data_IF_202460521924
#
_entry.id   IF_202460521924
#
_cell.length_a   1.000
_cell.length_b   1.000
_cell.length_c   1.000
_cell.angle_alpha   90.00
_cell.angle_beta   90.00
_cell.angle_gamma   90.00
#
_symmetry.space_group_name_H-M   'P 1'
#
loop_
_entity.id
_entity.type
_entity.pdbx_description
1 polymer ?
#
# COMPACT_ATOMS: atom_id res chain seq x y z
N UNK A 1 -10.42 -11.12 -9.23
CA UNK A 1 -8.94 -11.36 -8.45
C UNK A 1 -7.90 -11.87 -9.07
N UNK A 2 -8.99 -13.45 -8.61
CA UNK A 2 -7.90 -14.74 -9.12
C UNK A 2 -7.43 -15.19 -10.42
N UNK A 3 -8.88 -14.83 -11.27
CA UNK A 3 -8.86 -15.09 -12.62
C UNK A 3 -8.05 -14.06 -13.57
N UNK A 4 -7.84 -12.41 -12.93
CA UNK A 4 -7.29 -12.05 -13.56
C UNK A 4 -5.68 -11.63 -13.76
N UNK A 5 -5.40 -12.40 -12.50
CA UNK A 5 -4.33 -12.62 -12.28
C UNK A 5 -3.30 -13.62 -12.52
N UNK A 6 -4.11 -14.71 -13.38
CA UNK A 6 -4.10 -15.90 -13.57
C UNK A 6 -3.45 -17.18 -12.73
N UNK A 7 -4.41 -17.13 -11.60
CA UNK A 7 -3.90 -17.34 -10.76
C UNK A 7 -2.28 -17.52 -9.61
N UNK A 8 -1.92 -16.69 -10.42
CA UNK A 8 -0.41 -16.10 -9.72
C UNK A 8 -0.07 -14.76 -8.97
N UNK A 9 0.95 -14.65 -8.09
CA UNK A 9 1.50 -13.37 -7.19
C UNK A 9 1.94 -12.58 -8.76
N UNK A 10 1.07 -11.51 -8.83
CA UNK A 10 1.87 -10.49 -9.59
C UNK A 10 3.10 -9.68 -9.49
N UNK A 11 3.73 -9.95 -8.65
CA UNK A 11 5.19 -9.51 -8.64
C UNK A 11 6.01 -11.26 -8.76
N UNK A 12 5.79 -11.54 -7.86
CA UNK A 12 6.21 -13.05 -8.73
C UNK A 12 6.21 -13.81 -9.12
N UNK A 13 5.45 -14.00 -10.01
CA UNK A 13 4.80 -15.36 -10.92
C UNK A 13 4.86 -16.42 -10.48
N UNK A 14 4.87 -16.57 -8.48
CA UNK A 14 4.56 -17.80 -8.04
C UNK A 14 3.05 -17.87 -8.34
N UNK A 15 2.65 -19.52 -8.82
CA UNK A 15 1.18 -20.40 -8.72
C UNK A 15 0.88 -20.19 -7.48
N UNK A 16 1.85 -21.29 -6.84
CA UNK A 16 1.09 -21.66 -5.28
C UNK A 16 2.24 -22.09 -4.07
N UNK A 17 1.70 -21.01 -2.80
CA UNK A 17 0.00 -20.74 -2.34
C UNK A 17 0.31 -19.62 -2.66
N UNK A 18 -0.68 -18.95 -2.82
CA UNK A 18 -1.27 -17.70 -3.05
C UNK A 18 -2.52 -17.19 -2.63
N UNK A 19 -2.40 -15.76 -1.66
CA UNK A 19 -3.54 -15.18 -1.09
C UNK A 19 -3.86 -13.98 -1.93
N UNK A 20 -5.33 -13.57 -1.64
CA UNK A 20 -5.62 -12.11 -2.01
C UNK A 20 -6.07 -10.80 -0.84
N UNK A 21 -4.88 -10.05 -1.39
CA UNK A 21 -4.96 -9.21 -0.13
C UNK A 21 -5.87 -7.32 -0.79
N UNK A 22 -6.35 -6.46 -0.12
CA UNK A 22 -6.97 -5.85 -0.32
C UNK A 22 -5.90 -4.66 -0.84
N UNK A 23 -5.72 -3.51 -1.52
CA UNK A 23 -4.93 -2.55 -1.96
C UNK A 23 -4.83 -1.61 -0.65
N UNK A 24 -6.17 -1.22 -0.21
CA UNK A 24 -6.58 -0.17 0.77
C UNK A 24 -7.41 -1.06 2.26
N UNK A 25 -7.02 -1.31 3.12
CA UNK A 25 -8.00 -2.04 4.00
C UNK A 25 -9.54 -1.78 4.64
N UNK A 26 -9.80 -2.47 5.04
CA UNK A 26 -11.49 -2.65 4.92
C UNK A 26 -11.49 -1.55 6.44
N UNK A 27 -10.46 -1.29 7.56
CA UNK A 27 -10.60 -0.50 8.23
C UNK A 27 -10.71 1.62 7.69
N UNK A 28 -10.30 1.61 6.46
CA UNK A 28 -10.36 3.10 6.28
C UNK A 28 -12.42 3.08 5.37
N UNK A 29 -12.56 2.12 5.24
CA UNK A 29 -13.71 2.52 4.29
C UNK A 29 -15.01 2.35 5.28
N UNK A 30 -14.85 1.82 6.52
CA UNK A 30 -15.59 2.41 7.82
C UNK A 30 -15.60 3.81 8.56
N UNK A 31 -16.76 4.66 7.77
CA UNK A 31 -16.63 5.85 8.34
C UNK A 31 -17.27 5.38 10.01
N UNK A 32 -15.82 5.43 10.91
CA UNK A 32 -15.78 5.33 12.74
C UNK A 32 -15.02 6.45 13.23
N UNK A 33 -15.82 7.27 13.59
CA UNK A 33 -15.63 8.18 14.75
C UNK A 33 -14.53 9.45 14.48
N UNK A 34 -14.08 9.71 15.64
CA UNK A 34 -12.95 10.96 15.54
C UNK A 34 -11.77 10.56 14.28
N UNK A 35 -10.96 9.12 14.58
CA UNK A 35 -10.13 9.08 13.58
C UNK A 35 -10.14 8.99 12.46
N UNK A 36 -11.11 8.52 11.85
CA UNK A 36 -11.56 8.47 10.67
C UNK A 36 -11.87 10.20 10.06
N UNK A 37 -12.40 10.94 10.57
CA UNK A 37 -12.32 12.25 10.64
C UNK A 37 -10.89 13.03 10.34
N UNK A 38 -10.00 12.41 11.36
CA UNK A 38 -8.57 13.14 11.95
C UNK A 38 -7.93 12.97 10.31
N UNK A 39 -8.08 11.37 10.07
CA UNK A 39 -7.27 10.79 8.62
C UNK A 39 -7.35 11.29 7.74
N UNK A 40 -8.51 11.74 7.22
CA UNK A 40 -9.03 12.33 6.09
C UNK A 40 -8.69 13.87 6.46
N UNK A 41 -8.87 14.36 7.32
CA UNK A 41 -8.59 15.87 7.92
C UNK A 41 -7.02 16.19 7.19
N UNK A 42 -5.65 14.79 7.55
CA UNK A 42 -4.37 15.12 7.51
C UNK A 42 -4.25 15.45 5.97
N UNK A 43 -4.80 14.45 5.22
CA UNK A 43 -4.53 14.16 4.00
C UNK A 43 -5.05 15.39 3.11
N UNK A 44 -6.46 16.58 3.50
CA UNK A 44 -6.19 17.17 2.78
C UNK A 44 -5.65 18.53 3.03
N UNK A 45 -4.57 18.62 4.26
CA UNK A 45 -3.10 19.50 4.21
C UNK A 45 -2.53 19.03 3.08
N UNK A 46 -2.29 18.12 2.31
CA UNK A 46 -1.06 17.62 1.14
C UNK A 46 -1.53 17.53 0.06
N UNK A 47 -3.06 17.35 0.03
CA UNK A 47 -3.09 17.01 -1.71
C UNK A 47 -4.86 18.11 -1.62
N UNK A 48 -4.71 18.11 -2.94
CA UNK A 48 -5.90 18.97 -3.34
C UNK A 48 -7.30 18.70 -3.16
N UNK A 49 -8.34 19.09 -2.94
CA UNK A 49 -9.57 18.76 -2.49
C UNK A 49 -10.56 17.80 -3.83
N UNK A 50 -10.11 17.94 -5.06
CA UNK A 50 -10.01 17.30 -6.02
C UNK A 50 -9.43 15.60 -5.86
N UNK A 51 -8.21 15.59 -5.56
CA UNK A 51 -7.66 14.64 -5.16
C UNK A 51 -8.36 13.82 -4.08
N UNK A 52 -8.38 14.20 -2.89
CA UNK A 52 -9.04 13.42 -1.58
C UNK A 52 -10.76 12.91 -2.45
N UNK A 53 -11.51 13.74 -3.19
CA UNK A 53 -12.56 12.75 -3.51
C UNK A 53 -12.48 12.39 -4.53
N UNK A 54 -11.74 12.32 -5.51
CA UNK A 54 -11.03 11.36 -6.12
C UNK A 54 -10.97 9.83 -5.19
N UNK A 55 -9.82 10.10 -4.00
CA UNK A 55 -10.10 8.98 -3.42
C UNK A 55 -11.48 8.09 -2.81
N UNK A 56 -11.89 9.32 -2.21
CA UNK A 56 -13.17 8.86 -1.21
C UNK A 56 -13.90 8.35 -2.34
N UNK A 57 -14.75 8.52 -3.83
CA UNK A 57 -15.10 7.67 -4.41
C UNK A 57 -14.70 6.51 -4.66
N UNK A 58 -13.50 6.26 -4.66
CA UNK A 58 -13.03 4.89 -5.07
C UNK A 58 -13.30 4.18 -4.05
N UNK A 59 -13.41 4.22 -2.46
CA UNK A 59 -13.43 3.96 -1.41
C UNK A 59 -14.79 4.04 -0.86
N UNK A 60 -15.45 4.83 -1.12
CA UNK A 60 -17.11 5.05 -0.44
C UNK A 60 -18.12 4.51 -1.69
N UNK A 61 -17.54 3.92 -2.94
CA UNK A 61 -18.82 4.22 -3.58
C UNK A 61 -19.34 2.93 -3.86
N UNK A 62 -20.96 3.10 -4.59
CA UNK A 62 -21.37 2.36 -3.95
C UNK A 62 -21.27 0.69 -4.09
N UNK A 63 -20.23 0.54 -5.28
CA UNK A 63 -19.57 -1.04 -4.90
C UNK A 63 -18.92 -1.64 -3.90
N UNK A 64 -18.66 -0.75 -2.85
CA UNK A 64 -18.00 -0.78 -1.71
C UNK A 64 -16.71 -0.60 -1.62
N UNK A 65 -15.63 -1.99 -1.38
CA UNK A 65 -14.26 -2.23 -0.86
C UNK A 65 -13.87 -3.95 -1.69
N UNK A 66 -14.88 -4.85 -1.42
CA UNK A 66 -14.57 -5.52 -2.12
C UNK A 66 -14.96 -5.84 -3.57
N UNK A 67 -14.11 -5.10 -3.79
CA UNK A 67 -13.79 -4.70 -5.87
C UNK A 67 -12.70 -5.02 -6.48
N UNK A 68 -12.34 -5.85 -7.45
CA UNK A 68 -11.26 -6.45 -8.08
C UNK A 68 -10.51 -5.19 -7.87
N UNK A 69 -10.50 -4.26 -8.74
CA UNK A 69 -10.40 -3.19 -8.37
C UNK A 69 -9.20 -2.56 -7.24
N UNK A 70 -9.79 -2.99 -5.84
CA UNK A 70 -9.03 -3.00 -4.68
C UNK A 70 -8.40 -4.28 -4.29
N UNK A 71 -8.26 -5.58 -5.06
CA UNK A 71 -7.41 -6.73 -4.91
C UNK A 71 -6.22 -6.56 -5.31
N UNK A 72 -5.44 -7.38 -4.90
CA UNK A 72 -4.25 -8.00 -5.37
C UNK A 72 -4.37 -9.92 -5.08
N UNK A 73 -3.33 -10.01 -6.38
CA UNK A 73 -3.01 -11.27 -5.84
C UNK A 73 -1.48 -12.04 -5.41
N UNK A 74 -1.05 -12.17 -4.64
CA UNK A 74 0.72 -12.01 -4.21
C UNK A 74 0.95 -13.43 -2.70
N UNK A 75 1.63 -13.58 -3.47
CA UNK A 75 2.39 -15.11 -2.52
C UNK A 75 2.26 -14.58 -1.06
N UNK A 76 1.97 -15.77 -0.08
CA UNK A 76 2.38 -15.06 0.98
C UNK A 76 3.48 -14.70 1.86
N UNK A 77 4.51 -14.50 1.38
CA UNK A 77 6.24 -13.74 1.72
C UNK A 77 5.80 -12.42 1.39
N UNK A 78 5.14 -12.24 -0.16
CA UNK A 78 4.53 -11.14 -0.53
C UNK A 78 3.29 -10.29 0.02
N UNK A 79 2.51 -10.85 0.42
CA UNK A 79 1.72 -10.48 1.11
C UNK A 79 1.82 -10.09 2.27
N UNK A 80 2.50 -10.77 3.22
CA UNK A 80 2.82 -10.42 4.68
C UNK A 80 4.21 -8.81 4.57
N UNK A 81 4.86 -9.05 3.70
CA UNK A 81 6.24 -7.84 3.25
C UNK A 81 5.12 -6.91 2.95
N UNK A 82 4.18 -6.71 2.48
CA UNK A 82 3.10 -5.66 1.62
C UNK A 82 2.56 -5.15 2.80
N UNK A 83 1.88 -5.78 3.70
CA UNK A 83 1.17 -5.38 5.01
C UNK A 83 2.20 -4.67 6.19
N UNK A 84 3.19 -5.21 5.95
CA UNK A 84 4.50 -4.02 6.90
C UNK A 84 5.10 -3.37 6.55
N UNK A 85 4.53 -2.79 5.15
CA UNK A 85 5.50 -1.37 4.08
C UNK A 85 6.53 -2.16 3.98
N UNK A 86 7.04 -2.88 3.78
CA UNK A 86 8.49 -3.36 3.27
C UNK A 86 8.64 -2.87 2.08
N UNK A 87 7.84 -3.22 1.16
CA UNK A 87 7.74 -3.03 -0.29
C UNK A 87 6.85 -2.35 -0.83
N UNK A 88 6.81 -0.82 -1.53
CA UNK A 88 5.69 -0.46 -2.20
C UNK A 88 5.51 -0.62 -3.75
N UNK A 89 4.29 -0.49 -4.71
CA UNK A 89 3.79 -0.46 -5.45
C UNK A 89 3.90 0.70 -6.57
N UNK A 90 4.82 1.56 -7.27
CA UNK A 90 4.46 3.00 -7.62
C UNK A 90 3.71 2.19 -9.06
N UNK A 91 2.40 3.19 -9.31
CA UNK A 91 1.86 3.06 -9.76
C UNK A 91 2.20 3.85 -11.07
N UNK A 92 2.80 3.51 -12.40
CA UNK A 92 3.31 4.65 -13.69
C UNK A 92 2.24 4.76 -14.20
N UNK A 93 1.45 4.25 -15.26
CA UNK A 93 0.16 4.29 -15.94
C UNK A 93 -0.29 3.36 -16.38
N UNK A 94 -1.87 3.65 -16.76
CA UNK A 94 -2.96 2.92 -17.22
C UNK A 94 -2.90 3.08 -18.91
N UNK A 95 -3.14 2.00 -19.51
CA UNK A 95 -3.16 2.00 -20.84
C UNK A 95 -5.00 2.71 -21.22
N UNK A 96 -5.11 3.96 -21.95
CA UNK A 96 -6.34 4.09 -22.61
C UNK A 96 -7.62 3.00 -22.41
N UNK A 97 -6.77 1.66 -23.10
CA UNK A 97 -8.09 0.78 -23.08
C UNK A 97 -8.28 -0.15 -21.78
N UNK A 98 -7.56 0.32 -20.94
CA UNK A 98 -7.22 -0.10 -19.53
C UNK A 98 -7.15 -1.57 -19.15
N UNK A 99 -6.67 -2.08 -20.82
CA UNK A 99 -6.14 -3.57 -20.67
C UNK A 99 -4.76 -3.47 -19.94
N UNK A 100 -3.78 -2.90 -19.91
CA UNK A 100 -2.30 -3.20 -19.11
C UNK A 100 -2.23 -1.18 -18.40
N UNK A 101 -1.30 -1.86 -17.38
CA UNK A 101 -1.14 -0.94 -15.79
C UNK A 101 0.46 -1.59 -15.61
N UNK A 102 1.13 -0.51 -15.72
CA UNK A 102 2.57 -0.44 -15.76
C UNK A 102 2.53 0.03 -14.59
N UNK A 103 3.72 -1.09 -13.01
CA UNK A 103 3.83 -0.34 -11.90
C UNK A 103 5.40 -0.90 -11.96
N UNK A 104 5.99 0.07 -10.40
CA UNK A 104 6.99 -0.32 -10.34
C UNK A 104 7.27 -0.55 -8.74
N UNK A 105 8.00 -1.75 -8.32
CA UNK A 105 8.55 -2.37 -6.86
C UNK A 105 9.47 -1.55 -6.40
N UNK A 106 9.40 -1.11 -5.48
CA UNK A 106 10.55 -0.74 -4.31
C UNK A 106 10.34 -1.20 -3.25
N UNK A 107 11.48 -1.98 -2.53
CA UNK A 107 12.16 -2.05 -1.44
C UNK A 107 11.87 -0.82 -0.36
N UNK A 108 11.30 -0.81 0.82
CA UNK A 108 11.63 0.48 2.05
C UNK A 108 12.06 -0.29 3.29
N UNK A 109 12.49 0.78 3.10
CA UNK A 109 14.02 0.66 4.70
C UNK A 109 13.10 1.19 5.67
N UNK A 110 13.05 0.28 7.05
CA UNK A 110 12.64 0.97 7.79
C UNK A 110 13.77 1.76 8.41
N UNK A 111 13.93 2.63 9.10
CA UNK A 111 14.45 3.12 10.17
C UNK A 111 13.79 2.78 11.49
N UNK A 112 14.73 2.92 12.78
CA UNK A 112 14.39 2.89 13.97
C UNK A 112 13.22 3.48 14.12
N UNK A 113 12.22 2.80 15.02
CA UNK A 113 10.88 3.63 15.08
C UNK A 113 11.03 5.01 16.06
N UNK A 114 10.57 5.91 15.70
CA UNK A 114 10.44 7.08 16.61
C UNK A 114 9.20 7.68 16.93
N UNK A 115 9.09 8.21 18.10
CA UNK A 115 7.36 8.79 18.05
C UNK A 115 7.39 10.08 17.30
N UNK A 116 8.40 10.44 17.29
CA UNK A 116 8.74 12.05 16.45
C UNK A 116 9.49 12.29 15.88
N UNK A 117 8.93 12.38 14.20
CA UNK A 117 9.94 12.64 13.15
C UNK A 117 9.67 14.40 12.42
N UNK A 118 11.02 14.61 12.43
CA UNK A 118 11.01 15.67 11.78
C UNK A 118 10.08 15.99 10.46
N UNK A 119 9.17 17.24 10.20
CA UNK A 119 8.66 16.85 8.51
C UNK A 119 9.35 16.90 7.20
N UNK A 120 10.80 17.03 7.73
CA UNK A 120 11.95 17.61 6.43
C UNK A 120 12.48 16.17 6.25
N UNK A 121 12.04 14.82 7.41
CA UNK A 121 12.65 13.45 7.05
C UNK A 121 12.64 12.95 6.05
N UNK A 122 13.25 12.53 5.08
CA UNK A 122 13.27 12.02 3.55
C UNK A 122 13.03 10.53 3.82
N UNK A 123 12.30 9.55 3.06
CA UNK A 123 11.88 8.49 3.06
C UNK A 123 13.27 7.91 2.50
N UNK A 124 13.95 6.76 2.58
CA UNK A 124 15.35 6.47 1.70
C UNK A 124 14.59 4.99 0.72
N UNK A 125 14.03 6.16 -0.32
CA UNK A 125 14.05 5.53 -1.77
C UNK A 125 15.33 5.37 -2.35
N UNK A 126 16.31 3.68 -2.04
CA UNK A 126 17.09 3.87 -2.67
C UNK A 126 17.07 2.63 -4.26
N UNK A 127 17.10 3.28 -5.52
CA UNK A 127 17.18 2.51 -6.71
C UNK A 127 17.67 1.78 -6.58
N UNK A 128 18.55 1.62 -6.07
CA UNK A 128 19.29 -0.12 -6.03
C UNK A 128 18.96 -1.33 -5.02
N UNK A 129 18.29 -0.67 -3.82
CA UNK A 129 17.75 -1.84 -3.38
C UNK A 129 17.88 -2.82 -3.50
N UNK A 130 18.07 -4.23 -3.15
CA UNK A 130 18.18 -5.77 -3.70
C UNK A 130 17.31 -6.82 -2.99
N UNK A 131 16.93 -5.74 -1.43
CA UNK A 131 16.69 -6.78 -0.20
C UNK A 131 15.99 -5.32 0.44
N UNK A 132 14.27 -6.13 1.53
CA UNK A 132 14.09 -5.71 2.50
C UNK A 132 14.94 -6.04 3.61
N UNK A 133 14.35 -5.10 4.66
CA UNK A 133 14.90 -5.71 5.83
C UNK A 133 15.28 -6.81 6.70
N UNK A 134 16.41 -6.89 7.30
CA UNK A 134 16.74 -8.32 7.46
C UNK A 134 17.09 -9.43 6.17
N UNK A 135 17.27 -9.09 5.41
CA UNK A 135 17.31 -9.35 3.88
C UNK A 135 16.09 -10.24 3.71
N UNK A 136 15.14 -9.52 4.04
CA UNK A 136 14.20 -10.16 2.95
C UNK A 136 14.36 -9.74 1.36
N UNK A 137 13.68 -11.22 0.51
CA UNK A 137 14.58 -10.76 -0.63
C UNK A 137 12.72 -11.99 -1.46
N UNK A 138 12.74 -11.36 -2.56
CA UNK A 138 11.51 -12.25 -3.33
C UNK A 138 12.40 -12.40 -4.53
N UNK A 139 11.71 -13.18 -5.23
CA UNK A 139 12.04 -14.06 -6.50
C UNK A 139 11.31 -13.90 -7.76
N UNK A 140 11.72 -13.54 -8.74
CA UNK A 140 10.31 -14.03 -9.74
C UNK A 140 10.76 -15.47 -9.90
N UNK A 141 9.83 -16.07 -10.11
CA UNK A 141 9.67 -17.82 -10.29
C UNK A 141 9.59 -18.29 -11.55
N UNK A 142 9.47 -17.27 -12.38
CA UNK A 142 9.49 -17.51 -14.26
C UNK A 142 11.33 -17.66 -14.55
N UNK A 143 11.65 -16.28 -14.36
CA UNK A 143 13.02 -16.08 -14.76
C UNK A 143 14.03 -16.60 -13.33
N UNK A 144 13.64 -16.87 -12.15
CA UNK A 144 14.52 -16.95 -11.35
C UNK A 144 15.68 -16.01 -10.44
N UNK A 145 15.23 -14.90 -10.97
CA UNK A 145 15.65 -13.41 -10.73
C UNK A 145 15.55 -12.88 -9.80
N UNK A 146 16.28 -12.15 -8.69
CA UNK A 146 15.73 -11.38 -7.56
C UNK A 146 15.29 -10.05 -7.82
N UNK A 147 14.23 -9.43 -7.08
CA UNK A 147 13.33 -8.32 -7.20
C UNK A 147 14.41 -7.26 -6.55
N UNK A 148 14.34 -6.29 -7.10
CA UNK A 148 15.07 -4.87 -6.66
C UNK A 148 14.40 -4.08 -7.00
N UNK A 149 14.22 -2.70 -6.40
CA UNK A 149 14.02 -1.74 -6.50
C UNK A 149 13.94 -0.83 -7.81
N UNK A 150 12.94 -0.67 -8.47
CA UNK A 150 13.13 -0.13 -9.68
C UNK A 150 12.74 -1.01 -10.92
N UNK A 151 12.33 -2.76 -10.71
CA UNK A 151 11.78 -3.15 -11.19
C UNK A 151 10.15 -2.84 -11.76
N UNK A 152 10.36 -3.45 -12.89
CA UNK A 152 8.73 -2.70 -13.57
C UNK A 152 7.71 -4.01 -14.21
N UNK A 153 6.57 -3.82 -13.88
CA UNK A 153 5.87 -5.12 -13.77
C UNK A 153 4.78 -4.18 -14.76
N UNK A 154 3.99 -5.18 -15.35
CA UNK A 154 2.69 -4.58 -16.20
C UNK A 154 1.76 -5.97 -16.12
N UNK A 155 0.67 -5.33 -15.54
CA UNK A 155 -0.29 -6.09 -14.99
C UNK A 155 -1.42 -6.21 -16.37
N UNK A 156 -1.75 -7.30 -17.19
CA UNK A 156 -2.89 -6.73 -18.16
C UNK A 156 -4.10 -7.62 -17.38
N UNK A 157 -5.29 -7.47 -18.19
CA UNK A 157 -6.27 -8.19 -18.59
C UNK A 157 -6.88 -8.44 -19.56
N UNK A 158 -7.70 -9.12 -20.05
CA UNK A 158 -8.72 -9.30 -21.75
C UNK A 158 -9.58 -8.69 -21.02
N UNK A 159 -10.45 -9.00 -20.03
CA UNK A 159 -11.80 -8.07 -20.58
C UNK A 159 -11.48 -7.47 -19.34
N UNK A 160 -11.65 -5.57 -19.30
CA UNK A 160 -11.18 -4.47 -18.53
C UNK A 160 -12.45 -4.14 -17.78
N UNK A 161 -13.92 -5.27 -17.94
CA UNK A 161 -15.11 -4.68 -17.64
C UNK A 161 -15.37 -5.49 -16.30
N UNK A 162 -14.89 -7.21 -17.09
CA UNK A 162 -15.45 -8.28 -15.96
C UNK A 162 -14.47 -8.44 -14.66
N UNK A 163 -13.39 -8.26 -15.48
CA UNK A 163 -11.64 -8.71 -14.57
C UNK A 163 -11.36 -7.09 -14.89
N UNK A 164 -11.41 -6.12 -14.43
CA UNK A 164 -10.82 -4.91 -14.37
C UNK A 164 -9.38 -5.08 -13.54
N UNK A 165 -8.41 -4.28 -13.76
CA UNK A 165 -7.05 -4.16 -13.40
C UNK A 165 -7.23 -2.99 -12.02
N UNK A 166 -6.29 -3.26 -10.94
CA UNK A 166 -6.04 -2.41 -10.15
C UNK A 166 -6.67 -1.05 -9.94
N UNK A 167 -7.17 -0.41 -9.50
CA UNK A 167 -7.28 0.99 -9.46
C UNK A 167 -5.84 1.83 -9.39
N UNK A 168 -6.16 2.64 -10.25
CA UNK A 168 -4.76 3.64 -10.27
C UNK A 168 -4.33 4.28 -9.30
N UNK A 169 -5.83 4.80 -9.12
CA UNK A 169 -5.85 5.76 -8.11
C UNK A 169 -5.80 5.59 -6.75
N UNK A 170 -6.40 3.83 -5.90
CA UNK A 170 -5.83 3.21 -4.97
C UNK A 170 -4.88 3.13 -4.67
N UNK A 171 -3.84 2.75 -5.85
CA UNK A 171 -2.52 2.16 -5.96
C UNK A 171 -1.80 3.20 -5.52
N UNK A 172 -2.04 4.63 -5.87
CA UNK A 172 -1.07 6.21 -5.73
C UNK A 172 -1.32 6.22 -4.03
N UNK A 173 -2.70 6.17 -3.81
CA UNK A 173 -2.56 6.17 -2.22
C UNK A 173 -2.29 5.71 -1.21
N UNK A 174 -1.92 4.45 -2.11
CA UNK A 174 -1.52 2.78 -1.25
C UNK A 174 0.53 3.50 -1.46
N UNK A 175 0.57 3.77 -2.53
CA UNK A 175 1.97 3.81 -2.33
C UNK A 175 2.59 4.99 -1.68
N UNK A 176 1.83 6.44 -1.47
CA UNK A 176 1.92 7.24 -0.76
C UNK A 176 2.07 6.36 0.84
N UNK A 177 1.34 6.05 1.20
CA UNK A 177 0.80 5.84 2.46
C UNK A 177 1.61 4.75 3.55
N UNK A 178 2.35 3.57 2.31
CA UNK A 178 3.57 2.46 2.76
C UNK A 178 4.71 3.52 2.95
N UNK A 179 5.04 4.46 2.21
CA UNK A 179 6.31 5.41 2.22
C UNK A 179 6.50 5.90 3.51
N UNK A 180 5.05 6.38 4.19
CA UNK A 180 4.72 7.14 5.33
C UNK A 180 4.98 5.85 6.63
N UNK A 181 4.52 4.70 6.22
CA UNK A 181 4.24 3.85 7.52
C UNK A 181 5.79 3.43 7.65
N UNK A 182 6.74 3.37 6.76
CA UNK A 182 7.85 2.82 6.35
C UNK A 182 9.14 3.76 7.10
N UNK A 183 8.62 5.25 6.83
CA UNK A 183 9.46 5.86 7.82
C UNK A 183 9.11 6.43 9.03
N UNK A 184 8.02 6.05 9.58
CA UNK A 184 7.52 5.62 10.90
C UNK A 184 8.18 4.41 11.76
N UNK A 185 8.33 3.15 10.85
CA UNK A 185 8.34 2.03 11.25
C UNK A 185 7.34 1.61 12.14
N UNK A 186 6.27 2.48 12.23
CA UNK A 186 5.28 1.73 13.15
C UNK A 186 4.15 0.34 12.46
N UNK A 187 4.67 -0.32 11.29
CA UNK A 187 4.46 -1.48 11.17
C UNK A 187 5.31 -2.30 11.88
N UNK A 188 6.02 -2.19 12.69
CA UNK A 188 7.23 -3.15 13.60
C UNK A 188 6.42 -2.56 15.19
N UNK A 189 5.52 -1.81 15.56
CA UNK A 189 5.20 -1.46 17.04
C UNK A 189 4.04 -2.06 16.85
N UNK A 190 3.84 -2.32 18.67
CA UNK A 190 2.37 -3.07 19.32
C UNK A 190 1.08 -1.70 19.25
N UNK A 191 0.02 -1.94 19.00
CA UNK A 191 -0.84 -0.97 19.17
C UNK A 191 -0.63 -0.21 20.37
N UNK A 192 -0.26 -0.72 21.59
CA UNK A 192 -0.06 -0.14 22.98
C UNK A 192 1.31 0.77 22.89
N UNK A 193 1.79 0.62 21.92
CA UNK A 193 3.06 1.79 21.56
C UNK A 193 3.11 2.77 21.16
N UNK A 194 2.15 2.77 20.11
CA UNK A 194 1.47 3.85 19.77
C UNK A 194 0.42 5.06 19.62
N UNK A 195 -0.06 3.92 20.91
CA UNK A 195 -1.22 5.21 22.01
C UNK A 195 -1.00 5.48 23.21
N UNK A 196 0.33 5.76 23.66
CA UNK A 196 1.05 6.21 24.99
C UNK A 196 0.34 7.28 24.76
N UNK A 197 -0.87 7.51 25.37
CA UNK A 197 -1.76 8.92 26.11
C UNK A 197 -1.01 9.72 26.94
N UNK A 198 -0.34 10.78 26.15
CA UNK A 198 0.14 11.83 27.01
C UNK A 198 -0.73 12.61 27.09
N UNK A 199 -2.13 12.47 27.43
CA UNK A 199 -3.11 13.29 28.19
C UNK A 199 -2.90 13.03 29.82
N UNK A 200 -1.86 13.72 30.15
CA UNK A 200 -2.04 14.97 31.42
C UNK A 200 -2.58 15.84 31.70
N UNK A 201 -3.97 15.32 31.57
CA UNK A 201 -5.33 16.47 32.20
C UNK A 201 -4.79 16.89 33.38
N UNK A 202 -3.51 17.29 33.46
CA UNK A 202 -3.81 18.24 35.19
C UNK A 202 -5.15 18.78 35.89
N UNK A 203 -5.87 18.21 35.97
CA UNK A 203 -6.73 18.35 37.33
C UNK A 203 -6.33 19.46 38.03
N UNK A 204 -5.91 20.63 37.97
CA UNK A 204 -5.55 21.82 38.90
C UNK A 204 -7.16 22.04 39.44
N UNK A 205 -7.57 21.76 40.45
CA UNK A 205 -8.90 22.50 40.92
C UNK A 205 -8.41 24.02 41.83
N UNK A 206 -8.66 25.21 41.66
CA UNK A 206 -8.84 26.00 42.12
C UNK A 206 -10.36 27.07 41.75
#
# INVERSE_FOLDING_TARGET
>A
CLEKDQKSCIITEAGEPIEVCHILPFAISRPAGQEHFIFWSILSVFWTEDRINEWKRQIFGDDGIEVCQNLLTLCPNAHRLWGRARFALQPLSMREDKKSLKIRFFWLQSRDFTKNMRITARPYLHAILDSGPRHARLFDGLSETKLCSGDTFTLTTDDPQSKPLPSIELLQMQWTLQRLIAISDAAGVNDEELFDSDDGYDDDDE
#
